data_IF_582617504789
#
_entry.id   IF_582617504789
#
_cell.length_a   1.000
_cell.length_b   1.000
_cell.length_c   1.000
_cell.angle_alpha   90.00
_cell.angle_beta   90.00
_cell.angle_gamma   90.00
#
_symmetry.space_group_name_H-M   'P 1'
#
loop_
_entity.id
_entity.type
_entity.pdbx_description
1 polymer ?
#
# COMPACT_ATOMS: atom_id res chain seq x y z
N UNK A 1 14.23 -14.90 15.80
CA UNK A 1 14.38 -15.88 17.57
C UNK A 1 15.38 -14.96 18.76
N UNK A 2 16.26 -14.12 18.60
CA UNK A 2 16.87 -13.12 19.91
C UNK A 2 15.43 -12.26 20.21
N UNK A 3 14.53 -11.82 19.40
CA UNK A 3 13.79 -10.68 20.11
C UNK A 3 12.55 -11.89 21.04
N UNK A 4 12.26 -12.78 20.67
CA UNK A 4 11.52 -13.32 21.65
C UNK A 4 11.82 -13.68 23.07
N UNK A 5 12.86 -13.93 23.19
CA UNK A 5 13.36 -14.29 24.25
C UNK A 5 13.10 -13.11 25.26
N UNK A 6 13.19 -11.78 24.64
CA UNK A 6 13.15 -10.85 25.32
C UNK A 6 11.60 -10.20 25.88
N UNK A 7 11.03 -10.58 24.71
CA UNK A 7 9.35 -10.22 25.45
C UNK A 7 9.13 -11.63 26.34
N UNK A 8 9.25 -12.63 26.71
CA UNK A 8 8.90 -13.79 27.46
C UNK A 8 9.53 -13.08 28.95
N UNK A 9 11.41 -12.81 29.21
CA UNK A 9 11.61 -11.77 29.84
C UNK A 9 10.87 -10.60 30.40
N UNK A 10 10.01 -9.93 29.81
CA UNK A 10 9.58 -8.48 30.03
C UNK A 10 8.10 -8.77 30.95
N UNK A 11 7.65 -10.07 30.36
CA UNK A 11 6.28 -10.61 30.75
C UNK A 11 6.49 -11.07 32.13
N UNK A 12 7.52 -12.13 33.01
CA UNK A 12 7.65 -12.50 33.84
C UNK A 12 7.51 -11.71 35.38
N UNK A 13 8.13 -10.33 35.32
CA UNK A 13 7.96 -9.47 36.42
C UNK A 13 6.31 -8.59 36.32
N UNK A 14 6.08 -8.70 35.01
CA UNK A 14 4.82 -8.13 35.07
C UNK A 14 3.69 -8.50 35.68
N UNK A 15 3.85 -10.32 34.98
CA UNK A 15 2.63 -11.04 36.65
C UNK A 15 2.87 -11.29 37.69
N UNK A 16 4.31 -10.51 38.38
CA UNK A 16 4.13 -10.73 39.40
C UNK A 16 3.52 -9.36 40.18
N UNK A 17 3.67 -8.20 39.25
CA UNK A 17 3.29 -7.38 39.83
C UNK A 17 1.79 -6.99 39.92
N UNK A 18 1.32 -8.15 39.37
CA UNK A 18 -0.51 -8.34 39.08
C UNK A 18 -0.92 -9.07 40.84
N UNK A 19 0.15 -9.96 40.97
CA UNK A 19 0.05 -10.59 42.13
C UNK A 19 0.25 -10.01 43.35
N UNK A 20 0.78 -8.53 43.62
CA UNK A 20 1.12 -7.77 44.99
C UNK A 20 0.91 -6.65 45.30
N UNK A 21 -0.97 -6.45 44.89
CA UNK A 21 -1.97 -5.87 45.17
C UNK A 21 -3.21 -6.61 46.08
N UNK A 22 -3.10 -6.95 46.84
CA UNK A 22 -3.81 -7.63 48.12
C UNK A 22 -3.65 -8.43 49.21
N UNK A 23 -3.96 -6.86 49.96
CA UNK A 23 -3.63 -7.07 51.69
C UNK A 23 -3.06 -7.50 52.70
N UNK A 24 -2.55 -6.35 53.50
CA UNK A 24 -1.87 -6.44 54.86
C UNK A 24 -3.41 -7.27 55.71
N UNK A 25 -2.38 -8.20 56.53
CA UNK A 25 -2.93 -8.40 58.16
C UNK A 25 -3.01 -10.22 58.61
N UNK A 26 -2.18 -10.54 59.61
CA UNK A 26 -2.10 -11.38 60.44
C UNK A 26 -3.37 -12.65 60.33
N UNK A 27 -2.44 -14.43 60.19
CA UNK A 27 -3.33 -14.80 60.86
C UNK A 27 -3.03 -16.31 60.50
N UNK A 28 -1.78 -16.84 61.35
CA UNK A 28 -1.54 -18.62 60.48
C UNK A 28 -2.54 -19.39 59.91
N UNK A 29 -2.84 -19.60 58.84
CA UNK A 29 -2.71 -20.65 58.40
C UNK A 29 -2.29 -21.12 57.14
N UNK A 30 -1.92 -23.03 57.05
CA UNK A 30 -1.52 -23.54 55.92
C UNK A 30 -2.19 -22.94 54.75
N UNK A 31 -2.11 -22.12 53.63
CA UNK A 31 -2.71 -22.01 52.66
C UNK A 31 -1.42 -22.45 51.57
N UNK A 32 -1.22 -23.80 51.35
CA UNK A 32 -1.04 -24.78 50.57
C UNK A 32 -1.87 -23.97 49.30
N UNK A 33 -1.40 -23.81 48.27
CA UNK A 33 -2.04 -23.22 47.38
C UNK A 33 -2.44 -24.78 46.24
N UNK A 34 -4.13 -24.97 46.50
CA UNK A 34 -4.64 -26.40 46.06
C UNK A 34 -4.10 -26.40 44.92
N UNK A 35 -3.77 -27.82 44.53
CA UNK A 35 -3.43 -28.23 43.44
C UNK A 35 -3.67 -28.65 42.09
N UNK A 36 -5.28 -27.99 42.00
CA UNK A 36 -5.96 -27.80 41.11
C UNK A 36 -5.68 -26.39 40.47
N UNK A 37 -5.74 -25.50 41.72
CA UNK A 37 -5.33 -23.47 41.66
C UNK A 37 -3.59 -23.93 40.53
N UNK A 38 -3.14 -24.63 41.39
CA UNK A 38 -1.72 -24.97 40.35
C UNK A 38 -1.88 -25.14 38.80
N UNK A 39 -2.61 -26.09 38.41
CA UNK A 39 -2.53 -26.62 37.17
C UNK A 39 -3.47 -25.91 36.87
N UNK A 40 -4.75 -25.14 37.08
CA UNK A 40 -4.80 -24.04 36.12
C UNK A 40 -4.40 -22.70 35.67
N UNK A 41 -3.58 -22.28 36.59
CA UNK A 41 -2.68 -21.41 36.54
C UNK A 41 -1.68 -21.71 34.97
N UNK A 42 -1.33 -22.98 35.23
CA UNK A 42 -0.29 -23.70 34.42
C UNK A 42 -1.11 -23.47 32.88
N UNK A 43 -2.39 -24.42 32.80
CA UNK A 43 -2.92 -24.36 31.59
C UNK A 43 -3.33 -23.12 30.99
N UNK A 44 -3.73 -21.75 31.82
CA UNK A 44 -3.58 -20.48 31.35
C UNK A 44 -2.78 -20.19 30.45
N UNK A 45 -1.29 -20.14 31.20
CA UNK A 45 0.12 -19.80 30.78
C UNK A 45 0.05 -20.98 29.67
N UNK A 46 -0.39 -21.81 29.68
CA UNK A 46 0.24 -22.40 28.25
C UNK A 46 -0.71 -21.80 27.02
N UNK A 47 -2.14 -21.77 27.31
CA UNK A 47 -2.99 -20.85 26.45
C UNK A 47 -2.73 -20.09 25.87
N UNK A 48 -2.14 -18.72 26.87
CA UNK A 48 -1.55 -17.31 26.31
C UNK A 48 -0.32 -17.73 25.46
N UNK A 49 0.43 -18.46 25.47
CA UNK A 49 1.91 -18.90 24.76
C UNK A 49 1.09 -19.15 23.59
N UNK A 50 0.09 -19.80 23.51
CA UNK A 50 -0.42 -20.72 22.34
C UNK A 50 -1.22 -19.77 21.27
N UNK A 51 -1.64 -19.14 22.23
CA UNK A 51 -2.32 -17.93 21.22
C UNK A 51 -1.23 -16.92 20.71
N UNK A 52 -0.49 -16.81 21.40
CA UNK A 52 0.75 -16.07 20.74
C UNK A 52 1.14 -16.46 19.65
N UNK A 53 1.45 -17.20 19.47
CA UNK A 53 2.38 -18.41 18.47
C UNK A 53 1.01 -18.30 17.39
N UNK A 54 -0.02 -18.64 17.48
CA UNK A 54 -0.86 -18.62 16.31
C UNK A 54 -1.56 -17.05 15.78
N UNK A 55 -1.47 -16.09 16.73
CA UNK A 55 -1.31 -14.47 16.06
C UNK A 55 -0.28 -14.15 15.53
N UNK A 56 1.21 -14.65 15.63
CA UNK A 56 2.47 -13.98 15.15
C UNK A 56 2.47 -14.93 13.75
N UNK A 57 1.85 -16.06 13.88
CA UNK A 57 1.95 -17.23 12.28
C UNK A 57 0.76 -17.03 11.49
N UNK A 58 -0.10 -16.41 12.19
CA UNK A 58 -1.38 -15.26 11.33
C UNK A 58 -0.48 -14.01 10.86
N UNK A 59 0.38 -13.50 11.19
CA UNK A 59 0.50 -12.02 11.25
C UNK A 59 1.40 -12.14 10.01
N UNK A 60 2.23 -13.35 9.90
CA UNK A 60 3.18 -13.61 9.36
C UNK A 60 2.50 -13.92 8.07
N UNK A 61 1.42 -14.48 7.62
CA UNK A 61 0.56 -15.21 6.74
C UNK A 61 -0.02 -13.66 5.96
N UNK A 62 -0.48 -12.74 6.61
CA UNK A 62 -0.75 -11.50 6.24
C UNK A 62 0.03 -10.64 5.86
N UNK A 63 1.43 -10.69 5.91
CA UNK A 63 2.25 -9.79 5.85
C UNK A 63 3.01 -10.83 4.41
N UNK A 64 3.07 -11.88 4.32
CA UNK A 64 3.69 -12.26 2.91
C UNK A 64 2.81 -12.35 1.61
N UNK A 65 1.43 -11.95 2.34
CA UNK A 65 0.33 -12.05 1.26
C UNK A 65 0.50 -10.28 0.84
N UNK A 66 0.69 -9.49 1.71
CA UNK A 66 1.25 -8.40 1.39
C UNK A 66 2.32 -7.78 0.47
N UNK A 67 3.51 -8.33 0.74
CA UNK A 67 5.03 -8.69 0.35
C UNK A 67 4.56 -9.04 -1.22
N UNK A 68 3.97 -10.40 -1.57
CA UNK A 68 2.98 -10.50 -2.69
C UNK A 68 2.45 -9.84 -3.37
N UNK A 69 1.69 -9.03 -2.82
CA UNK A 69 0.91 -8.50 -3.29
C UNK A 69 1.41 -7.16 -3.49
N UNK A 70 2.77 -6.42 -2.90
CA UNK A 70 3.86 -5.32 -3.41
C UNK A 70 4.65 -5.68 -4.55
N UNK A 71 5.25 -7.07 -4.44
CA UNK A 71 5.74 -7.44 -5.20
C UNK A 71 5.74 -7.57 -6.59
N UNK A 72 4.15 -8.15 -6.63
CA UNK A 72 3.54 -8.35 -8.13
C UNK A 72 2.87 -6.35 -8.62
N UNK A 73 2.92 -5.59 -7.56
CA UNK A 73 2.46 -4.34 -7.59
C UNK A 73 3.14 -3.37 -8.19
N UNK A 74 4.90 -3.65 -7.66
CA UNK A 74 5.42 -2.21 -7.55
C UNK A 74 6.00 -2.73 -8.75
N UNK A 75 5.70 -4.08 -9.32
CA UNK A 75 6.02 -3.85 -11.42
C UNK A 75 5.15 -4.45 -12.03
N UNK A 76 4.41 -3.23 -12.04
CA UNK A 76 3.46 -2.67 -13.49
C UNK A 76 2.28 -4.16 -14.01
N UNK A 77 1.57 -4.69 -13.06
CA UNK A 77 1.37 -6.06 -13.71
C UNK A 77 0.65 -5.74 -14.77
N UNK A 78 1.34 -6.62 -15.72
CA UNK A 78 0.83 -6.37 -17.27
C UNK A 78 -0.55 -6.00 -17.31
N UNK A 79 -0.94 -5.13 -18.10
CA UNK A 79 -2.70 -4.93 -18.03
C UNK A 79 -3.32 -5.96 -18.69
N UNK A 80 -2.87 -6.67 -19.42
CA UNK A 80 -3.80 -7.83 -19.43
C UNK A 80 -3.53 -8.91 -18.32
N UNK A 81 -3.08 -9.38 -18.28
CA UNK A 81 -2.63 -10.05 -16.33
C UNK A 81 -4.20 -10.01 -15.40
N UNK A 82 -4.59 -8.47 -15.16
CA UNK A 82 -5.19 -7.94 -14.76
C UNK A 82 -6.74 -7.84 -14.76
N UNK A 83 -6.64 -7.86 -16.75
CA UNK A 83 -7.88 -8.26 -17.22
C UNK A 83 -8.15 -9.77 -17.39
N UNK A 84 -6.89 -10.54 -17.26
CA UNK A 84 -7.52 -12.25 -17.71
C UNK A 84 -7.22 -12.60 -16.30
N UNK A 85 -7.20 -11.94 -15.28
CA UNK A 85 -7.41 -12.74 -13.88
C UNK A 85 -9.25 -11.97 -13.63
N UNK A 86 -10.30 -11.36 -14.16
CA UNK A 86 -11.42 -10.61 -13.59
C UNK A 86 -11.49 -9.48 -13.12
N UNK A 87 -10.11 -8.94 -12.64
CA UNK A 87 -9.85 -7.55 -11.93
C UNK A 87 -9.84 -6.39 -12.78
N UNK A 88 -11.15 -6.38 -13.17
CA UNK A 88 -11.18 -5.16 -14.01
C UNK A 88 -11.18 -3.49 -14.04
N UNK A 89 -11.62 -3.58 -12.52
CA UNK A 89 -11.76 -2.38 -11.60
C UNK A 89 -9.84 -2.06 -11.25
N UNK A 90 -9.13 -2.74 -11.05
CA UNK A 90 -7.60 -2.55 -10.77
C UNK A 90 -7.25 -2.57 -12.45
N UNK A 91 -7.53 -2.88 -13.09
CA UNK A 91 -7.29 -3.34 -14.57
C UNK A 91 -7.15 -1.66 -15.16
N UNK A 92 -8.39 -1.03 -14.84
CA UNK A 92 -8.50 0.35 -14.97
C UNK A 92 -8.01 1.43 -14.39
N UNK A 93 -7.67 1.23 -12.79
CA UNK A 93 -6.75 1.81 -12.19
C UNK A 93 -5.42 2.05 -12.57
N UNK A 94 -4.99 0.84 -12.97
CA UNK A 94 -3.46 0.35 -13.74
C UNK A 94 -3.35 1.63 -14.59
N UNK A 95 -4.58 1.05 -15.56
CA UNK A 95 -4.37 1.75 -17.01
C UNK A 95 -3.87 3.31 -17.09
N UNK A 96 -5.10 3.61 -16.03
CA UNK A 96 -5.02 5.25 -15.91
C UNK A 96 -3.61 5.97 -15.26
N UNK A 97 -3.50 5.16 -14.26
CA UNK A 97 -1.64 5.23 -13.73
C UNK A 97 -0.85 5.06 -14.69
N UNK A 98 -0.95 4.23 -15.34
CA UNK A 98 0.31 3.98 -16.35
C UNK A 98 0.31 5.35 -17.27
N UNK A 99 -0.67 5.62 -17.87
CA UNK A 99 -0.76 6.74 -18.39
C UNK A 99 -0.75 8.84 -18.14
N UNK A 100 -0.77 8.18 -16.44
CA UNK A 100 -0.83 9.59 -15.88
C UNK A 100 1.03 9.68 -15.89
N UNK A 101 1.78 8.25 -15.09
CA UNK A 101 2.82 8.33 -15.21
C UNK A 101 3.79 8.54 -16.60
N UNK A 102 3.05 8.73 -17.61
CA UNK A 102 4.01 9.09 -18.79
C UNK A 102 3.81 10.38 -19.12
N UNK A 103 2.46 10.75 -19.19
CA UNK A 103 2.15 12.29 -19.33
C UNK A 103 2.31 13.62 -18.98
N UNK A 104 2.52 13.03 -17.21
CA UNK A 104 3.10 13.78 -15.79
C UNK A 104 4.42 14.41 -15.98
N UNK A 105 5.44 13.68 -16.54
CA UNK A 105 6.76 14.30 -16.87
C UNK A 105 6.70 15.01 -17.95
N UNK A 106 6.07 14.97 -19.53
CA UNK A 106 6.04 15.88 -20.31
C UNK A 106 5.57 17.10 -19.96
N UNK A 107 4.34 17.16 -19.44
CA UNK A 107 3.58 18.06 -18.78
C UNK A 107 4.95 18.93 -17.82
N UNK A 108 5.65 18.63 -16.72
CA UNK A 108 6.63 19.23 -15.93
C UNK A 108 7.87 19.67 -17.01
N UNK A 109 8.06 18.68 -18.14
CA UNK A 109 9.27 19.58 -18.79
C UNK A 109 9.69 20.87 -19.41
N UNK A 110 10.30 21.44 -18.93
CA UNK A 110 9.88 22.93 -19.06
C UNK A 110 11.09 22.74 -20.74
N UNK A 111 11.75 22.18 -21.18
CA UNK A 111 12.58 21.87 -22.28
C UNK A 111 11.54 21.50 -23.64
N UNK A 112 10.59 20.79 -23.35
CA UNK A 112 9.40 20.84 -24.48
C UNK A 112 8.72 21.86 -25.15
N UNK A 113 8.97 22.24 -25.87
CA UNK A 113 8.31 23.18 -27.19
C UNK A 113 6.73 22.38 -27.30
N UNK A 114 6.29 21.05 -27.64
CA UNK A 114 5.60 20.77 -28.20
C UNK A 114 5.36 19.63 -27.48
N UNK A 115 4.04 20.10 -26.00
CA UNK A 115 3.71 19.09 -24.93
C UNK A 115 2.52 18.33 -25.36
N UNK A 116 1.51 19.29 -26.13
CA UNK A 116 0.61 18.31 -26.43
C UNK A 116 0.61 17.16 -27.31
N UNK A 117 1.42 17.69 -28.62
CA UNK A 117 1.55 16.79 -29.54
C UNK A 117 2.60 15.65 -29.03
N UNK A 118 3.57 15.72 -28.33
CA UNK A 118 4.13 14.51 -27.54
C UNK A 118 3.23 13.97 -26.76
N UNK A 119 2.41 14.53 -26.09
CA UNK A 119 1.16 13.53 -24.98
C UNK A 119 0.84 12.59 -26.43
N UNK A 120 0.23 13.36 -27.29
CA UNK A 120 -0.78 12.78 -28.37
C UNK A 120 -0.21 11.61 -29.00
N UNK A 121 1.11 11.68 -29.01
CA UNK A 121 2.00 10.07 -29.82
C UNK A 121 1.81 9.07 -28.86
N UNK A 122 2.13 9.41 -27.34
CA UNK A 122 2.28 8.82 -26.36
C UNK A 122 0.29 7.53 -26.69
N UNK A 123 -0.15 8.64 -26.23
CA UNK A 123 -1.23 8.35 -26.15
C UNK A 123 -1.94 7.42 -26.82
N UNK A 124 -2.08 7.68 -28.61
CA UNK A 124 -2.47 6.86 -29.82
C UNK A 124 -1.14 5.78 -29.53
N UNK A 125 0.05 5.38 -29.43
CA UNK A 125 0.64 4.49 -29.07
C UNK A 125 0.23 3.24 -28.02
N UNK A 126 -0.49 3.88 -26.87
CA UNK A 126 -1.07 2.98 -26.03
C UNK A 126 -2.73 3.03 -25.82
N UNK A 127 -3.21 3.90 -25.94
CA UNK A 127 -4.78 4.03 -25.60
C UNK A 127 -5.24 3.09 -26.47
N UNK A 128 -5.03 2.36 -28.02
CA UNK A 128 -5.81 1.57 -28.85
C UNK A 128 -5.45 -0.03 -27.98
N UNK A 129 -4.54 -0.05 -27.24
CA UNK A 129 -4.09 -1.33 -26.80
C UNK A 129 -4.94 -1.13 -25.45
N UNK A 130 -5.06 -0.22 -24.94
CA UNK A 130 -6.25 -0.19 -23.69
C UNK A 130 -7.31 -0.59 -23.67
N UNK A 131 -8.03 -0.16 -25.04
CA UNK A 131 -8.99 -0.46 -25.79
C UNK A 131 -9.40 -1.66 -26.01
N UNK A 132 -8.53 -2.38 -26.71
CA UNK A 132 -8.25 -3.60 -27.25
C UNK A 132 -8.71 -4.69 -25.58
N UNK A 133 -8.21 -4.04 -24.57
CA UNK A 133 -8.56 -5.05 -23.43
C UNK A 133 -9.67 -4.96 -22.50
N UNK A 134 -10.71 -4.17 -23.41
CA UNK A 134 -12.18 -3.72 -22.92
C UNK A 134 -12.07 -2.53 -21.62
N UNK A 135 -11.08 -1.83 -21.41
CA UNK A 135 -10.64 -0.88 -20.80
C UNK A 135 -11.33 0.27 -20.93
N UNK A 136 -11.99 1.19 -20.47
CA UNK A 136 -12.19 2.49 -20.61
C UNK A 136 -11.40 3.52 -19.54
N UNK A 137 -10.55 4.76 -20.36
CA UNK A 137 -10.19 5.69 -19.62
C UNK A 137 -10.98 6.82 -19.39
N UNK A 138 -10.49 7.83 -18.55
CA UNK A 138 -11.72 9.24 -18.63
C UNK A 138 -11.20 10.08 -19.72
N UNK A 139 -11.71 10.67 -20.09
CA UNK A 139 -11.54 11.55 -21.16
C UNK A 139 -10.63 12.55 -21.18
N UNK A 140 -10.11 13.22 -20.09
CA UNK A 140 -8.92 13.71 -19.72
C UNK A 140 -7.63 13.24 -20.25
N UNK A 141 -7.52 11.87 -20.14
CA UNK A 141 -6.35 11.13 -20.91
C UNK A 141 -6.39 10.86 -22.37
N UNK A 142 -7.17 11.60 -23.29
CA UNK A 142 -7.61 10.89 -24.37
C UNK A 142 -6.76 11.48 -25.48
N UNK A 143 -6.10 13.01 -24.76
CA UNK A 143 -5.52 14.30 -25.87
C UNK A 143 -5.17 14.28 -24.90
N UNK A 144 -3.10 15.23 -25.28
CA UNK A 144 -2.52 15.61 -24.92
C UNK A 144 -2.87 17.43 -23.99
N UNK A 145 -3.92 18.14 -24.90
CA UNK A 145 -4.59 19.01 -24.41
C UNK A 145 -5.34 19.63 -23.59
N UNK A 146 -6.41 18.31 -23.11
CA UNK A 146 -6.98 17.74 -22.21
C UNK A 146 -6.27 17.26 -20.96
N UNK A 147 -5.37 17.21 -21.06
CA UNK A 147 -4.55 16.65 -19.87
C UNK A 147 -3.99 17.98 -19.60
N UNK A 148 -3.40 18.11 -20.04
CA UNK A 148 -2.61 20.05 -19.54
C UNK A 148 -3.65 20.20 -19.28
N UNK A 149 -4.90 21.02 -19.55
CA UNK A 149 -5.86 21.54 -18.90
C UNK A 149 -6.00 20.83 -17.80
N UNK A 150 -6.55 19.58 -17.51
CA UNK A 150 -6.75 18.86 -16.18
C UNK A 150 -5.98 18.92 -15.09
N UNK A 151 -4.57 19.26 -15.65
CA UNK A 151 -3.59 19.32 -14.62
C UNK A 151 -3.53 20.43 -14.14
N UNK A 152 -3.45 21.70 -15.03
CA UNK A 152 -3.60 22.68 -15.28
C UNK A 152 -4.51 23.75 -13.81
N UNK A 153 -5.87 22.97 -14.01
CA UNK A 153 -7.07 23.10 -13.07
C UNK A 153 -6.82 22.54 -11.71
N UNK A 154 -5.92 21.32 -11.85
CA UNK A 154 -5.80 20.78 -10.41
C UNK A 154 -4.56 21.78 -9.66
N UNK A 155 -3.63 22.37 -10.42
CA UNK A 155 -2.49 23.51 -9.92
C UNK A 155 -2.34 24.26 -9.77
N UNK A 156 -3.36 25.32 -10.23
CA UNK A 156 -3.38 26.85 -10.64
C UNK A 156 -2.13 27.52 -11.61
N UNK A 157 -1.64 25.93 -12.15
CA UNK A 157 -0.41 26.59 -13.27
C UNK A 157 -1.13 26.72 -14.53
N UNK A 158 -0.88 27.56 -15.47
CA UNK A 158 -0.78 27.92 -16.93
C UNK A 158 -0.01 27.10 -18.09
N UNK A 159 0.28 25.70 -17.98
CA UNK A 159 1.12 25.61 -18.44
C UNK A 159 0.18 25.31 -19.95
N UNK A 160 1.34 26.01 -21.48
CA UNK A 160 0.91 26.25 -22.68
C UNK A 160 0.97 24.67 -23.10
N UNK A 161 0.25 24.45 -24.25
CA UNK A 161 0.16 23.18 -25.35
C UNK A 161 1.59 23.45 -26.18
N UNK A 162 2.13 24.41 -26.02
CA UNK A 162 2.95 24.84 -27.08
C UNK A 162 4.10 26.47 -26.62
N UNK A 163 4.96 26.06 -26.62
CA UNK A 163 5.65 27.57 -26.63
C UNK A 163 5.72 28.47 -28.07
N UNK A 164 5.40 29.46 -27.62
CA UNK A 164 5.32 30.40 -28.71
C UNK A 164 5.95 31.27 -29.79
N UNK A 165 7.56 30.50 -28.99
CA UNK A 165 9.54 31.01 -29.50
C UNK A 165 9.23 30.85 -30.97
N UNK A 166 7.92 30.92 -31.73
CA UNK A 166 8.72 30.10 -33.08
C UNK A 166 8.12 31.34 -34.09
N UNK A 167 7.64 32.85 -33.84
CA UNK A 167 6.98 33.21 -34.84
C UNK A 167 8.30 34.91 -34.82
N UNK A 168 9.36 35.19 -33.81
CA UNK A 168 10.23 36.16 -34.18
C UNK A 168 11.26 35.70 -34.49
N UNK A 169 11.87 35.53 -35.70
CA UNK A 169 13.01 34.93 -36.73
C UNK A 169 12.97 35.29 -37.95
N UNK A 170 12.02 36.75 -38.48
CA UNK A 170 12.24 36.82 -39.74
C UNK A 170 12.37 38.39 -40.07
N UNK A 171 13.41 38.58 -40.02
CA UNK A 171 13.45 40.25 -40.65
C UNK A 171 15.44 40.69 -40.85
#
# INVERSE_FOLDING_TARGET
MKKFAVVLCALIPAISAFAYYGDYGYSSRENEMSGFAIFTLIVMIAYIILSIVILIRWWKLTTDVEQIRQHLTHANPKLTYLVAIGEKEQAQKAALTMLVDILYPIYSDPYNYSKAETMNNEIQARLPKIRKLGLSVPDYVTTGEKFIDHINELTDHKVSYKNESSSCASN
#
